data_IF_326433541868
#
_entry.id   IF_326433541868
#
_cell.length_a   1.000
_cell.length_b   1.000
_cell.length_c   1.000
_cell.angle_alpha   90.00
_cell.angle_beta   90.00
_cell.angle_gamma   90.00
#
_symmetry.space_group_name_H-M   'P 1'
#
loop_
_entity.id
_entity.type
_entity.pdbx_description
1 polymer ?
2 branched ?
3 non-polymer ?
4 water ?
#
# COMPACT_ATOMS: atom_id res chain seq x y z
N UNK A 27 -15.87 22.82 -10.23
CA UNK A 27 -16.76 22.51 -11.34
C UNK A 27 -17.37 21.12 -11.22
N UNK A 28 -17.14 20.27 -12.24
CA UNK A 28 -17.21 18.83 -12.02
C UNK A 28 -15.82 18.25 -11.86
N UNK A 29 -14.93 18.60 -12.79
CA UNK A 29 -13.49 18.26 -12.72
C UNK A 29 -12.74 19.59 -12.57
N UNK A 30 -11.97 19.77 -11.50
CA UNK A 30 -11.23 21.03 -11.35
C UNK A 30 -10.08 20.80 -10.39
N UNK A 31 -9.11 21.73 -10.35
CA UNK A 31 -8.00 21.57 -9.40
C UNK A 31 -8.54 21.57 -7.98
N UNK A 32 -7.79 20.91 -7.10
CA UNK A 32 -8.09 20.87 -5.68
C UNK A 32 -7.96 22.26 -5.08
N UNK A 33 -8.99 22.71 -4.36
CA UNK A 33 -8.99 24.06 -3.81
C UNK A 33 -8.74 24.09 -2.30
N UNK A 34 -8.39 22.99 -1.69
CA UNK A 34 -8.24 22.91 -0.26
C UNK A 34 -6.84 23.15 0.22
N UNK A 35 -6.60 22.74 1.46
CA UNK A 35 -5.29 22.87 2.10
C UNK A 35 -4.75 21.54 2.59
N UNK A 36 -5.59 20.75 3.22
CA UNK A 36 -5.04 19.60 3.94
C UNK A 36 -4.38 18.60 2.97
N UNK A 37 -4.93 18.44 1.77
CA UNK A 37 -4.38 17.50 0.80
C UNK A 37 -3.55 18.15 -0.29
N UNK A 38 -3.13 19.38 -0.08
CA UNK A 38 -2.45 20.13 -1.13
C UNK A 38 -1.24 19.37 -1.67
N UNK A 39 -0.48 18.74 -0.79
CA UNK A 39 0.75 18.09 -1.25
C UNK A 39 0.50 16.78 -1.96
N UNK A 40 -0.64 16.13 -1.74
CA UNK A 40 -0.86 14.82 -2.30
C UNK A 40 -1.65 14.83 -3.62
N UNK A 41 -2.42 15.88 -3.90
CA UNK A 41 -3.30 15.91 -5.06
C UNK A 41 -2.68 16.76 -6.17
N UNK A 42 -2.35 16.14 -7.29
CA UNK A 42 -1.69 16.92 -8.34
C UNK A 42 -2.55 17.20 -9.57
N UNK A 43 -3.54 16.37 -9.90
CA UNK A 43 -4.37 16.60 -11.05
C UNK A 43 -5.76 17.10 -10.67
N UNK A 44 -6.65 17.11 -11.66
CA UNK A 44 -8.03 17.51 -11.43
C UNK A 44 -8.73 16.55 -10.48
N UNK A 45 -9.61 17.07 -9.64
CA UNK A 45 -10.38 16.24 -8.73
C UNK A 45 -11.87 16.51 -8.91
N UNK A 46 -12.65 15.56 -8.41
CA UNK A 46 -14.10 15.53 -8.55
C UNK A 46 -14.76 16.56 -7.64
N UNK A 47 -15.75 17.26 -8.17
CA UNK A 47 -16.52 18.28 -7.47
C UNK A 47 -18.01 17.99 -7.61
N UNK A 48 -18.76 18.22 -6.53
CA UNK A 48 -20.21 17.94 -6.47
C UNK A 48 -20.54 16.48 -6.79
N UNK A 54 -20.24 20.40 0.81
CA UNK A 54 -19.96 19.22 -0.02
C UNK A 54 -18.47 18.94 -0.09
N UNK A 55 -17.82 19.62 -1.04
CA UNK A 55 -16.36 19.62 -1.06
C UNK A 55 -15.78 20.14 0.25
N UNK A 56 -16.43 21.14 0.87
CA UNK A 56 -15.98 21.64 2.17
C UNK A 56 -16.18 20.58 3.26
N UNK A 57 -17.28 19.83 3.20
CA UNK A 57 -17.47 18.81 4.22
C UNK A 57 -16.30 17.84 4.20
N UNK A 58 -15.82 17.45 3.03
CA UNK A 58 -14.72 16.49 2.95
C UNK A 58 -13.40 17.12 3.39
N UNK A 59 -13.27 18.42 3.18
CA UNK A 59 -12.12 19.15 3.71
C UNK A 59 -12.14 19.15 5.23
N UNK A 60 -13.29 19.48 5.81
CA UNK A 60 -13.42 19.47 7.27
C UNK A 60 -13.07 18.11 7.82
N UNK A 61 -13.71 17.06 7.29
CA UNK A 61 -13.48 15.72 7.84
C UNK A 61 -12.02 15.30 7.70
N UNK A 62 -11.44 15.48 6.50
CA UNK A 62 -10.05 15.11 6.29
C UNK A 62 -9.10 15.86 7.21
N UNK A 63 -9.38 17.14 7.43
CA UNK A 63 -8.55 17.92 8.34
C UNK A 63 -8.62 17.38 9.77
N UNK A 64 -9.83 17.04 10.23
CA UNK A 64 -9.96 16.51 11.58
C UNK A 64 -9.31 15.13 11.69
N UNK A 65 -9.42 14.33 10.62
CA UNK A 65 -8.80 12.99 10.66
C UNK A 65 -7.28 13.08 10.62
N UNK A 66 -6.75 14.11 9.92
CA UNK A 66 -5.31 14.34 9.90
C UNK A 66 -4.76 14.45 11.31
N UNK A 67 -5.45 15.23 12.14
CA UNK A 67 -5.10 15.40 13.55
C UNK A 67 -5.33 14.12 14.36
N UNK A 68 -6.50 13.51 14.22
CA UNK A 68 -6.84 12.37 15.09
C UNK A 68 -6.18 11.08 14.64
N UNK A 69 -6.29 10.75 13.35
CA UNK A 69 -5.84 9.47 12.83
C UNK A 69 -4.43 9.53 12.24
N UNK A 70 -4.22 10.35 11.21
CA UNK A 70 -2.94 10.36 10.51
C UNK A 70 -1.78 10.65 11.45
N UNK A 71 -1.94 11.62 12.34
CA UNK A 71 -0.83 12.04 13.18
C UNK A 71 -0.44 10.96 14.19
N UNK A 72 -1.30 9.97 14.41
CA UNK A 72 -1.05 8.83 15.28
C UNK A 72 -0.39 7.65 14.54
N UNK A 73 -0.18 7.77 13.23
CA UNK A 73 0.44 6.73 12.44
C UNK A 73 1.91 7.06 12.20
N UNK A 74 2.70 6.02 11.95
CA UNK A 74 4.14 6.22 11.70
C UNK A 74 4.64 5.42 10.50
N UNK A 75 5.82 5.83 10.03
CA UNK A 75 6.56 5.06 9.04
C UNK A 75 5.77 4.85 7.77
N UNK A 76 5.92 3.64 7.19
CA UNK A 76 5.27 3.32 5.92
C UNK A 76 3.76 3.31 6.02
N UNK A 77 3.19 2.94 7.18
CA UNK A 77 1.74 3.08 7.33
C UNK A 77 1.33 4.53 7.16
N UNK A 78 2.04 5.45 7.82
CA UNK A 78 1.65 6.85 7.72
C UNK A 78 1.74 7.33 6.29
N UNK A 79 2.81 6.95 5.60
CA UNK A 79 2.97 7.38 4.20
C UNK A 79 1.81 6.90 3.33
N UNK A 80 1.45 5.65 3.47
CA UNK A 80 0.35 5.11 2.67
C UNK A 80 -0.96 5.79 3.05
N UNK A 81 -1.19 5.96 4.36
CA UNK A 81 -2.47 6.45 4.84
C UNK A 81 -2.71 7.88 4.38
N UNK A 82 -1.67 8.73 4.39
CA UNK A 82 -1.85 10.09 3.93
C UNK A 82 -2.32 10.10 2.49
N UNK A 83 -1.65 9.30 1.65
CA UNK A 83 -1.99 9.30 0.21
C UNK A 83 -3.38 8.71 -0.02
N UNK A 84 -3.69 7.63 0.69
CA UNK A 84 -4.97 6.96 0.56
C UNK A 84 -6.08 7.86 1.06
N UNK A 85 -5.87 8.51 2.22
CA UNK A 85 -6.91 9.37 2.77
C UNK A 85 -7.25 10.49 1.79
N UNK A 86 -6.21 11.13 1.23
CA UNK A 86 -6.46 12.24 0.30
C UNK A 86 -7.14 11.74 -0.98
N UNK A 87 -6.73 10.59 -1.50
CA UNK A 87 -7.36 10.06 -2.71
C UNK A 87 -8.80 9.61 -2.42
N UNK A 88 -9.05 9.08 -1.22
CA UNK A 88 -10.42 8.75 -0.85
C UNK A 88 -11.30 10.00 -0.75
N UNK A 89 -10.78 11.06 -0.11
CA UNK A 89 -11.61 12.23 0.18
C UNK A 89 -11.79 13.11 -1.05
N UNK A 90 -10.81 13.09 -1.94
CA UNK A 90 -10.83 13.94 -3.13
C UNK A 90 -10.45 13.09 -4.33
N UNK A 91 -11.39 12.26 -4.79
CA UNK A 91 -11.11 11.37 -5.93
C UNK A 91 -10.66 12.13 -7.15
N UNK A 92 -9.76 11.50 -7.91
CA UNK A 92 -9.37 12.08 -9.19
C UNK A 92 -10.58 12.18 -10.10
N UNK A 93 -10.53 13.14 -11.02
CA UNK A 93 -11.60 13.33 -11.96
C UNK A 93 -11.04 13.39 -13.37
N UNK A 94 -11.75 12.79 -14.32
CA UNK A 94 -11.43 12.93 -15.73
C UNK A 94 -12.68 12.91 -16.58
N UNK A 95 -12.53 13.43 -17.81
CA UNK A 95 -13.62 13.55 -18.76
C UNK A 95 -13.66 12.34 -19.69
N UNK A 96 -14.83 11.76 -19.85
CA UNK A 96 -15.05 10.71 -20.85
C UNK A 96 -16.11 11.29 -21.78
N UNK A 97 -15.69 11.81 -22.92
CA UNK A 97 -16.61 12.61 -23.70
C UNK A 97 -17.08 13.79 -22.87
N UNK A 98 -18.39 13.99 -22.80
CA UNK A 98 -18.94 15.09 -22.04
C UNK A 98 -19.24 14.76 -20.60
N UNK A 99 -18.84 13.58 -20.13
CA UNK A 99 -19.21 13.13 -18.79
C UNK A 99 -18.01 13.16 -17.85
N UNK A 100 -18.17 13.80 -16.69
CA UNK A 100 -17.11 13.80 -15.71
C UNK A 100 -17.21 12.51 -14.91
N UNK A 101 -16.08 11.84 -14.77
CA UNK A 101 -16.01 10.55 -14.06
C UNK A 101 -15.18 10.67 -12.79
N UNK A 102 -15.74 10.16 -11.69
CA UNK A 102 -15.07 10.09 -10.40
C UNK A 102 -14.30 8.78 -10.35
N UNK A 103 -13.01 8.84 -9.98
CA UNK A 103 -12.20 7.63 -9.95
C UNK A 103 -12.10 7.11 -8.51
N UNK A 104 -12.66 5.94 -8.19
CA UNK A 104 -12.52 5.41 -6.81
C UNK A 104 -11.11 4.96 -6.51
N UNK A 105 -10.85 4.54 -5.27
CA UNK A 105 -9.53 4.02 -4.95
C UNK A 105 -9.26 2.76 -5.75
N UNK A 106 -7.97 2.45 -5.98
CA UNK A 106 -7.55 1.21 -6.66
C UNK A 106 -7.41 0.05 -5.71
N UNK A 107 -7.84 -1.12 -6.20
CA UNK A 107 -7.73 -2.36 -5.46
C UNK A 107 -6.30 -2.58 -4.97
N UNK A 108 -5.30 -2.35 -5.83
CA UNK A 108 -3.92 -2.69 -5.47
C UNK A 108 -3.37 -1.77 -4.37
N UNK A 109 -3.69 -0.47 -4.44
CA UNK A 109 -3.30 0.46 -3.38
C UNK A 109 -4.00 0.09 -2.08
N UNK A 110 -5.29 -0.27 -2.18
CA UNK A 110 -6.04 -0.60 -0.96
C UNK A 110 -5.49 -1.85 -0.31
N UNK A 111 -5.27 -2.88 -1.11
CA UNK A 111 -4.65 -4.14 -0.67
C UNK A 111 -3.32 -3.85 0.01
N UNK A 112 -2.44 -3.09 -0.65
CA UNK A 112 -1.17 -2.76 -0.02
C UNK A 112 -1.35 -2.10 1.35
N UNK A 113 -2.32 -1.18 1.46
CA UNK A 113 -2.50 -0.46 2.72
C UNK A 113 -3.09 -1.38 3.77
N UNK A 114 -4.17 -2.07 3.43
CA UNK A 114 -4.90 -2.84 4.42
C UNK A 114 -4.11 -4.05 4.86
N UNK A 115 -3.58 -4.81 3.90
CA UNK A 115 -2.96 -6.08 4.27
C UNK A 115 -1.46 -6.00 4.51
N UNK A 116 -0.81 -4.85 4.26
CA UNK A 116 0.60 -4.79 4.54
C UNK A 116 0.95 -3.52 5.34
N UNK A 117 0.94 -2.35 4.69
CA UNK A 117 1.52 -1.18 5.33
C UNK A 117 0.80 -0.83 6.62
N UNK A 118 -0.54 -0.91 6.65
CA UNK A 118 -1.31 -0.40 7.77
C UNK A 118 -2.07 -1.51 8.46
N UNK A 119 -1.67 -2.75 8.24
CA UNK A 119 -2.47 -3.88 8.71
C UNK A 119 -2.73 -3.76 10.21
N UNK A 120 -1.68 -3.52 10.99
CA UNK A 120 -1.83 -3.55 12.45
C UNK A 120 -2.77 -2.45 12.93
N UNK A 121 -2.58 -1.23 12.42
CA UNK A 121 -3.45 -0.11 12.75
C UNK A 121 -4.87 -0.32 12.25
N UNK A 122 -5.03 -0.88 11.05
CA UNK A 122 -6.35 -1.17 10.48
C UNK A 122 -7.13 -2.17 11.30
N UNK A 123 -6.48 -3.28 11.70
CA UNK A 123 -7.12 -4.27 12.57
C UNK A 123 -7.54 -3.65 13.89
N UNK A 124 -6.68 -2.79 14.47
CA UNK A 124 -7.00 -2.19 15.78
C UNK A 124 -8.21 -1.26 15.69
N UNK A 125 -8.32 -0.52 14.58
CA UNK A 125 -9.52 0.30 14.35
C UNK A 125 -10.74 -0.59 14.20
N UNK A 126 -10.63 -1.66 13.39
CA UNK A 126 -11.81 -2.48 13.13
C UNK A 126 -12.30 -3.12 14.40
N UNK A 127 -11.36 -3.56 15.25
CA UNK A 127 -11.72 -4.19 16.51
C UNK A 127 -12.42 -3.21 17.45
N UNK A 128 -11.97 -1.95 17.46
CA UNK A 128 -12.68 -0.92 18.23
C UNK A 128 -14.09 -0.68 17.69
N UNK A 129 -14.24 -0.62 16.36
CA UNK A 129 -15.56 -0.47 15.74
C UNK A 129 -16.53 -1.54 16.18
N UNK A 130 -16.03 -2.77 16.38
CA UNK A 130 -16.90 -3.85 16.86
C UNK A 130 -17.48 -3.53 18.22
N UNK A 131 -16.72 -2.80 19.06
CA UNK A 131 -17.18 -2.39 20.38
C UNK A 131 -17.85 -1.02 20.37
N UNK A 132 -18.23 -0.52 19.19
CA UNK A 132 -18.83 0.82 19.03
C UNK A 132 -17.91 1.93 19.54
N UNK A 133 -16.61 1.75 19.37
CA UNK A 133 -15.62 2.79 19.62
C UNK A 133 -15.13 3.25 18.26
N UNK A 134 -15.54 4.45 17.86
CA UNK A 134 -15.20 4.96 16.53
C UNK A 134 -14.25 6.15 16.61
N UNK A 135 -13.49 6.33 15.53
CA UNK A 135 -12.69 7.53 15.40
C UNK A 135 -13.66 8.70 15.41
N UNK A 136 -13.47 9.63 16.35
CA UNK A 136 -14.46 10.65 16.63
C UNK A 136 -14.73 11.50 15.39
N UNK A 137 -13.69 11.74 14.61
CA UNK A 137 -13.79 12.71 13.53
C UNK A 137 -14.07 12.07 12.18
N UNK A 138 -14.39 10.78 12.13
CA UNK A 138 -14.52 10.13 10.82
C UNK A 138 -15.67 10.69 9.97
N UNK A 139 -16.67 11.31 10.59
CA UNK A 139 -17.81 11.82 9.83
C UNK A 139 -18.44 10.66 9.06
N UNK A 140 -18.63 10.84 7.76
CA UNK A 140 -19.15 9.79 6.92
C UNK A 140 -18.06 8.91 6.30
N UNK A 141 -16.79 9.19 6.55
CA UNK A 141 -15.71 8.41 5.96
C UNK A 141 -15.68 7.02 6.57
N UNK A 142 -15.37 6.00 5.78
CA UNK A 142 -15.28 4.64 6.28
C UNK A 142 -14.10 3.89 5.65
N UNK A 143 -13.51 2.96 6.40
CA UNK A 143 -12.47 2.12 5.81
C UNK A 143 -13.02 1.40 4.59
N UNK A 144 -12.33 1.45 3.46
CA UNK A 144 -12.87 0.81 2.24
C UNK A 144 -12.72 -0.69 2.30
N UNK A 145 -13.60 -1.36 1.57
CA UNK A 145 -13.49 -2.79 1.32
C UNK A 145 -12.69 -2.92 0.03
N UNK A 146 -11.45 -3.40 0.13
CA UNK A 146 -10.57 -3.44 -1.05
C UNK A 146 -11.15 -4.28 -2.19
N UNK A 147 -11.87 -5.37 -1.86
CA UNK A 147 -12.37 -6.26 -2.91
C UNK A 147 -13.44 -5.61 -3.78
N UNK A 148 -14.11 -4.58 -3.29
CA UNK A 148 -15.13 -3.92 -4.06
C UNK A 148 -14.55 -2.90 -5.03
N UNK A 149 -13.15 -2.69 -5.05
CA UNK A 149 -12.60 -1.58 -5.83
C UNK A 149 -12.08 -2.05 -7.18
N UNK A 150 -12.06 -1.16 -8.20
CA UNK A 150 -11.51 -1.56 -9.51
C UNK A 150 -10.02 -1.86 -9.42
N UNK A 151 -9.60 -2.81 -10.27
CA UNK A 151 -8.19 -3.12 -10.47
C UNK A 151 -7.60 -2.12 -11.45
N UNK A 152 -6.52 -1.44 -11.03
CA UNK A 152 -5.87 -0.44 -11.88
C UNK A 152 -5.58 -0.96 -13.29
N UNK A 153 -5.87 -0.10 -14.29
CA UNK A 153 -5.72 -0.41 -15.72
C UNK A 153 -6.52 -1.63 -16.16
N UNK A 156 -4.97 1.80 -20.92
CA UNK A 156 -6.03 2.68 -20.43
C UNK A 156 -5.51 4.10 -20.20
N UNK A 157 -5.70 4.96 -21.22
CA UNK A 157 -5.20 6.33 -21.14
C UNK A 157 -5.86 7.11 -19.99
N UNK A 158 -7.11 6.79 -19.66
CA UNK A 158 -7.80 7.42 -18.54
C UNK A 158 -8.13 6.39 -17.45
N UNK A 159 -7.58 6.53 -16.26
CA UNK A 159 -7.61 5.41 -15.32
C UNK A 159 -8.99 5.17 -14.73
N UNK A 160 -9.23 3.92 -14.34
CA UNK A 160 -10.50 3.56 -13.71
C UNK A 160 -10.46 3.78 -12.21
N UNK A 161 -9.35 4.31 -11.68
CA UNK A 161 -9.27 4.52 -10.25
C UNK A 161 -8.23 5.58 -9.93
N UNK A 162 -8.26 6.09 -8.69
CA UNK A 162 -7.34 7.15 -8.28
C UNK A 162 -6.02 6.52 -7.83
N UNK A 163 -5.25 6.10 -8.82
CA UNK A 163 -4.02 5.37 -8.60
C UNK A 163 -2.98 6.19 -7.84
N UNK A 164 -2.42 5.58 -6.81
CA UNK A 164 -1.35 6.22 -6.07
C UNK A 164 -0.04 5.44 -6.17
N UNK A 165 -0.04 4.17 -6.57
CA UNK A 165 1.23 3.52 -6.82
C UNK A 165 1.89 2.90 -5.61
N UNK A 166 1.12 2.54 -4.60
CA UNK A 166 1.78 2.05 -3.38
C UNK A 166 2.55 0.75 -3.61
N UNK A 167 2.18 -0.02 -4.62
CA UNK A 167 2.78 -1.33 -4.85
C UNK A 167 3.97 -1.28 -5.78
N UNK A 168 4.33 -0.09 -6.27
CA UNK A 168 5.32 0.08 -7.33
C UNK A 168 6.73 -0.02 -6.75
N UNK A 169 7.66 -0.35 -7.63
CA UNK A 169 9.06 -0.31 -7.25
C UNK A 169 9.58 1.12 -7.30
N UNK A 170 10.54 1.40 -6.44
CA UNK A 170 11.36 2.61 -6.58
C UNK A 170 12.56 2.21 -7.42
N UNK A 171 12.49 2.54 -8.72
CA UNK A 171 13.48 2.08 -9.69
C UNK A 171 14.91 2.33 -9.23
N UNK A 172 15.20 3.53 -8.71
CA UNK A 172 16.58 3.82 -8.34
C UNK A 172 17.11 2.95 -7.21
N UNK A 173 16.22 2.31 -6.44
CA UNK A 173 16.61 1.50 -5.30
C UNK A 173 16.55 0.01 -5.57
N UNK A 174 16.08 -0.37 -6.77
CA UNK A 174 16.03 -1.78 -7.14
C UNK A 174 17.44 -2.33 -7.23
N UNK A 175 17.63 -3.56 -6.76
CA UNK A 175 18.92 -4.20 -6.90
C UNK A 175 18.68 -5.68 -7.17
N UNK A 176 19.73 -6.38 -7.63
CA UNK A 176 19.61 -7.78 -8.04
C UNK A 176 20.62 -8.72 -7.38
N UNK A 177 21.88 -8.32 -7.25
CA UNK A 177 22.90 -9.23 -6.71
C UNK A 177 23.30 -8.87 -5.29
N UNK A 178 22.63 -7.91 -4.70
CA UNK A 178 22.99 -7.33 -3.42
C UNK A 178 21.76 -6.55 -2.98
N UNK A 179 21.75 -6.10 -1.72
CA UNK A 179 20.62 -5.31 -1.23
C UNK A 179 21.03 -3.89 -0.89
N UNK A 180 20.13 -2.95 -1.18
CA UNK A 180 20.25 -1.59 -0.68
C UNK A 180 19.53 -1.53 0.66
N UNK A 181 20.30 -1.32 1.73
CA UNK A 181 19.69 -1.24 3.05
C UNK A 181 18.94 -2.53 3.36
N UNK A 182 17.68 -2.41 3.77
CA UNK A 182 16.89 -3.60 4.11
C UNK A 182 16.38 -4.35 2.89
N UNK A 183 16.76 -3.93 1.68
CA UNK A 183 16.34 -4.70 0.53
C UNK A 183 14.87 -4.64 0.20
N UNK A 184 14.16 -3.56 0.56
CA UNK A 184 12.75 -3.48 0.20
C UNK A 184 12.55 -3.73 -1.29
N UNK A 185 13.42 -3.19 -2.12
CA UNK A 185 13.31 -3.33 -3.57
C UNK A 185 14.34 -4.28 -4.16
N UNK A 186 14.78 -5.25 -3.35
CA UNK A 186 15.60 -6.32 -3.85
C UNK A 186 14.77 -7.17 -4.82
N UNK A 187 15.27 -7.34 -6.03
CA UNK A 187 14.58 -8.09 -7.05
C UNK A 187 15.39 -9.27 -7.55
N UNK A 188 16.38 -9.70 -6.78
CA UNK A 188 17.28 -10.77 -7.20
C UNK A 188 16.61 -12.13 -7.18
N UNK A 189 17.41 -13.16 -7.45
CA UNK A 189 16.87 -14.52 -7.54
C UNK A 189 17.36 -15.40 -6.38
N UNK A 190 17.87 -14.81 -5.31
CA UNK A 190 18.21 -15.64 -4.13
C UNK A 190 16.97 -16.41 -3.68
N UNK A 191 17.10 -17.73 -3.49
CA UNK A 191 15.90 -18.53 -3.30
C UNK A 191 16.04 -19.49 -2.11
N UNK A 192 16.98 -19.22 -1.20
CA UNK A 192 17.09 -19.96 0.06
C UNK A 192 17.28 -18.96 1.17
N UNK A 193 16.91 -19.38 2.40
CA UNK A 193 17.02 -18.48 3.53
C UNK A 193 18.46 -18.49 4.05
N UNK A 194 18.71 -17.73 5.12
CA UNK A 194 20.08 -17.57 5.57
C UNK A 194 20.67 -18.88 6.06
N UNK A 195 19.85 -19.80 6.55
CA UNK A 195 20.35 -21.10 6.98
C UNK A 195 20.30 -22.14 5.89
N UNK A 196 19.89 -21.75 4.67
CA UNK A 196 19.92 -22.60 3.49
C UNK A 196 18.59 -23.27 3.18
N UNK A 197 17.52 -22.97 3.92
CA UNK A 197 16.23 -23.63 3.62
C UNK A 197 15.67 -23.09 2.31
N UNK A 198 15.25 -23.95 1.38
CA UNK A 198 14.58 -23.43 0.16
C UNK A 198 13.38 -22.56 0.51
N UNK A 199 13.21 -21.49 -0.25
CA UNK A 199 12.02 -20.67 -0.07
C UNK A 199 10.81 -21.39 -0.64
N UNK A 200 9.68 -21.26 0.06
CA UNK A 200 8.38 -21.55 -0.51
C UNK A 200 7.98 -20.48 -1.52
N UNK A 201 7.28 -20.87 -2.61
CA UNK A 201 6.77 -19.86 -3.55
C UNK A 201 5.74 -18.92 -2.91
N UNK A 202 5.88 -17.63 -3.21
CA UNK A 202 4.87 -16.67 -2.75
C UNK A 202 3.47 -17.08 -3.19
N UNK A 203 3.32 -17.62 -4.43
CA UNK A 203 2.01 -17.93 -4.99
C UNK A 203 1.48 -19.29 -4.55
N UNK A 204 2.06 -19.86 -3.48
CA UNK A 204 1.56 -21.12 -2.96
C UNK A 204 1.30 -20.96 -1.47
N UNK A 205 0.40 -21.81 -0.95
CA UNK A 205 -0.07 -21.69 0.42
C UNK A 205 0.34 -22.90 1.25
N UNK A 206 1.35 -23.64 0.78
CA UNK A 206 1.88 -24.83 1.41
C UNK A 206 3.40 -24.80 1.38
N UNK A 207 4.06 -25.17 2.48
CA UNK A 207 3.47 -25.58 3.78
C UNK A 207 2.89 -24.44 4.61
N UNK A 208 3.17 -23.18 4.28
CA UNK A 208 2.72 -22.06 5.10
C UNK A 208 1.62 -21.25 4.42
N UNK A 209 0.48 -21.14 5.08
CA UNK A 209 -0.62 -20.29 4.61
C UNK A 209 -0.30 -18.83 4.91
N UNK A 210 -0.68 -17.91 4.01
CA UNK A 210 -0.37 -16.51 4.30
C UNK A 210 -1.30 -15.62 3.47
N UNK A 211 -1.63 -14.45 4.03
CA UNK A 211 -2.34 -13.40 3.30
C UNK A 211 -1.50 -12.13 3.20
N UNK A 212 -0.37 -12.10 3.87
CA UNK A 212 0.52 -10.99 3.73
C UNK A 212 1.95 -11.52 3.55
N UNK A 213 2.78 -10.87 2.72
CA UNK A 213 2.46 -9.67 1.95
C UNK A 213 1.51 -10.02 0.83
N UNK A 214 0.57 -9.14 0.51
CA UNK A 214 -0.32 -9.39 -0.62
C UNK A 214 0.48 -9.39 -1.92
N UNK A 215 0.06 -10.23 -2.85
CA UNK A 215 0.82 -10.43 -4.08
C UNK A 215 0.68 -9.28 -5.08
N UNK A 216 -0.02 -8.20 -4.75
CA UNK A 216 -0.08 -7.04 -5.67
C UNK A 216 1.20 -6.23 -5.66
N UNK A 217 2.08 -6.42 -4.67
CA UNK A 217 3.38 -5.73 -4.68
C UNK A 217 4.19 -6.11 -5.91
N UNK A 218 4.81 -5.10 -6.55
CA UNK A 218 5.49 -5.43 -7.80
C UNK A 218 6.67 -6.38 -7.59
N UNK A 219 7.25 -6.41 -6.39
CA UNK A 219 8.31 -7.37 -6.06
C UNK A 219 7.83 -8.81 -6.15
N UNK A 220 6.52 -9.02 -5.97
CA UNK A 220 5.95 -10.35 -5.84
C UNK A 220 5.14 -10.83 -7.03
N UNK A 221 4.81 -9.93 -7.97
CA UNK A 221 4.08 -10.32 -9.18
C UNK A 221 4.74 -11.49 -9.89
N UNK A 222 6.05 -11.44 -10.07
CA UNK A 222 6.77 -12.60 -10.55
C UNK A 222 7.84 -12.98 -9.54
N UNK A 223 7.43 -13.09 -8.29
CA UNK A 223 8.33 -13.30 -7.19
C UNK A 223 8.86 -14.72 -7.04
N UNK A 224 8.30 -15.69 -7.79
CA UNK A 224 8.80 -17.09 -7.84
C UNK A 224 8.93 -17.57 -6.38
N UNK A 225 10.04 -18.19 -5.99
CA UNK A 225 10.31 -18.42 -4.56
C UNK A 225 11.53 -17.59 -4.16
N UNK A 226 11.51 -16.32 -4.50
CA UNK A 226 12.67 -15.47 -4.27
C UNK A 226 12.50 -14.66 -2.98
N UNK A 227 13.64 -14.42 -2.34
CA UNK A 227 13.67 -13.59 -1.14
C UNK A 227 13.19 -12.20 -1.48
N UNK A 228 12.32 -11.65 -0.63
CA UNK A 228 11.72 -10.34 -0.91
C UNK A 228 11.49 -9.63 0.41
N UNK A 229 11.44 -8.29 0.38
CA UNK A 229 11.05 -7.49 1.55
C UNK A 229 9.99 -6.47 1.10
N UNK A 230 8.93 -6.97 0.48
CA UNK A 230 7.92 -6.11 -0.16
C UNK A 230 7.26 -5.19 0.85
N UNK A 231 7.12 -5.62 2.11
CA UNK A 231 6.49 -4.71 3.04
C UNK A 231 7.41 -3.64 3.57
N UNK A 232 8.71 -3.84 3.36
CA UNK A 232 9.73 -2.92 3.84
C UNK A 232 9.87 -2.85 5.33
N UNK A 233 9.28 -3.80 6.07
CA UNK A 233 9.35 -3.72 7.53
C UNK A 233 10.45 -4.59 8.12
N UNK A 234 10.96 -5.55 7.36
CA UNK A 234 12.01 -6.41 7.88
C UNK A 234 13.35 -5.78 7.59
N UNK A 235 14.36 -6.09 8.40
CA UNK A 235 15.72 -5.62 8.08
C UNK A 235 16.36 -6.30 6.89
N UNK A 236 15.78 -7.36 6.32
CA UNK A 236 16.40 -8.13 5.24
C UNK A 236 15.30 -8.72 4.38
N UNK A 237 15.55 -8.95 3.08
CA UNK A 237 14.66 -9.82 2.32
C UNK A 237 14.52 -11.16 3.02
N UNK A 238 13.37 -11.79 2.81
CA UNK A 238 13.04 -12.99 3.55
C UNK A 238 12.08 -13.80 2.69
N UNK A 239 11.75 -15.00 3.17
CA UNK A 239 10.74 -15.80 2.47
C UNK A 239 10.09 -16.74 3.47
N UNK A 240 8.88 -17.19 3.16
CA UNK A 240 8.35 -18.36 3.84
C UNK A 240 9.20 -19.54 3.38
N UNK A 241 9.41 -20.54 4.24
CA UNK A 241 10.36 -21.59 3.85
C UNK A 241 9.66 -22.94 3.69
N UNK A 242 10.30 -23.85 2.96
CA UNK A 242 9.68 -25.17 2.72
C UNK A 242 9.75 -26.07 3.94
N UNK A 243 10.38 -25.58 5.01
CA UNK A 243 10.50 -26.33 6.26
C UNK A 243 9.28 -26.10 7.13
N UNK A 244 8.52 -27.17 7.40
CA UNK A 244 7.26 -27.01 8.13
C UNK A 244 7.47 -26.31 9.46
N UNK A 245 8.64 -26.49 10.07
CA UNK A 245 8.92 -25.91 11.37
C UNK A 245 9.57 -24.52 11.31
N UNK A 246 9.80 -23.93 10.13
CA UNK A 246 10.37 -22.58 10.04
C UNK A 246 9.44 -21.80 9.12
N UNK A 247 8.42 -21.15 9.71
CA UNK A 247 7.44 -20.46 8.90
C UNK A 247 8.10 -19.47 7.95
N UNK A 248 9.02 -18.66 8.47
CA UNK A 248 9.65 -17.63 7.63
C UNK A 248 11.03 -17.31 8.18
N UNK A 249 11.97 -16.91 7.30
CA UNK A 249 13.31 -16.58 7.76
C UNK A 249 13.94 -15.57 6.81
N UNK A 250 14.77 -14.69 7.37
CA UNK A 250 15.53 -13.77 6.52
C UNK A 250 16.45 -14.53 5.60
N UNK A 251 16.71 -13.92 4.45
CA UNK A 251 17.76 -14.37 3.59
C UNK A 251 19.05 -13.60 3.89
N UNK A 252 20.16 -14.10 3.38
CA UNK A 252 21.49 -13.54 3.61
C UNK A 252 21.99 -12.98 2.27
N UNK A 253 21.89 -11.66 2.11
CA UNK A 253 22.22 -11.02 0.84
C UNK A 253 23.22 -9.90 1.13
N UNK A 254 24.35 -9.82 0.41
CA UNK A 254 25.36 -8.81 0.77
C UNK A 254 24.84 -7.40 0.46
N UNK A 255 25.28 -6.45 1.29
CA UNK A 255 25.03 -5.07 0.96
C UNK A 255 25.65 -4.70 -0.38
N UNK A 256 24.93 -3.89 -1.15
CA UNK A 256 25.49 -3.38 -2.40
C UNK A 256 26.77 -2.58 -2.08
N UNK A 257 27.88 -2.83 -2.78
CA UNK A 257 29.09 -2.08 -2.59
C UNK A 257 28.84 -0.57 -2.41
N UNK A 258 27.94 0.02 -3.21
CA UNK A 258 27.92 1.49 -3.38
C UNK A 258 26.71 2.11 -2.65
N UNK A 259 25.90 1.30 -1.99
CA UNK A 259 24.84 1.76 -1.09
C UNK A 259 25.42 2.56 0.06
N UNK A 260 24.79 3.70 0.35
CA UNK A 260 25.20 4.57 1.45
C UNK A 260 24.28 4.38 2.65
#
# INVERSE_FOLDING_TARGET
NSLNAIEEPVTRRHHQRHHEREREENGYCAPYSGKVCKEYLTGQVWYSLEDPTGGWKNEQVTTALWDELISDLTGLCREAAEKMLCAYAFPNCHMEGGRAVKAPLCFEDCQATHLQFCYNDWVLIEEKKERNMFIKSRGHFRLPNCSSLPHYNASMRRPNCSYIGLTELKESEVSYDCRNGNGRFYMGTMNVSKSGIPCQRWDTQYPHKHFQPPLVFHQLLEGENYCRNAGGEEPHPWCYTVDESVRWQHCDIPMCPDYVDPNAVDLNTPIKMEKFFTPS
#
